data_IF_693477160679
#
_entry.id   IF_693477160679
#
_cell.length_a   1.000
_cell.length_b   1.000
_cell.length_c   1.000
_cell.angle_alpha   90.00
_cell.angle_beta   90.00
_cell.angle_gamma   90.00
#
_symmetry.space_group_name_H-M   'P 1'
#
loop_
_entity.id
_entity.type
_entity.pdbx_description
1 polymer ?
#
# COMPACT_ATOMS: atom_id res chain seq x y z
N UNK A 1 15.85 40.30 8.97
CA UNK A 1 15.02 39.11 9.26
C UNK A 1 14.85 37.71 8.28
N UNK A 2 15.84 37.30 7.59
CA UNK A 2 15.61 36.16 6.91
C UNK A 2 16.38 35.02 6.41
N UNK A 3 16.78 34.50 8.18
CA UNK A 3 17.59 33.32 7.95
C UNK A 3 16.91 32.18 8.56
N UNK A 4 15.77 31.94 8.80
CA UNK A 4 14.89 31.05 9.55
C UNK A 4 14.37 30.44 8.35
N UNK A 5 13.99 30.81 6.77
CA UNK A 5 13.17 29.53 5.88
C UNK A 5 14.31 29.21 5.24
N UNK A 6 15.63 29.56 4.94
CA UNK A 6 16.56 29.21 4.24
C UNK A 6 17.60 27.60 4.97
N UNK A 7 17.04 27.51 6.57
CA UNK A 7 17.78 26.15 6.84
C UNK A 7 16.65 25.48 6.93
N UNK A 8 15.35 25.82 6.56
CA UNK A 8 14.56 24.07 6.13
C UNK A 8 14.63 23.90 5.25
N UNK A 9 15.03 24.42 4.08
CA UNK A 9 15.47 23.49 3.06
C UNK A 9 17.07 22.64 3.05
N UNK A 10 17.50 23.34 3.79
CA UNK A 10 18.96 22.60 4.56
C UNK A 10 18.69 21.16 5.62
N UNK A 11 17.37 21.10 6.01
CA UNK A 11 17.31 20.61 6.59
C UNK A 11 17.51 19.07 6.89
N UNK A 12 17.85 18.03 7.29
CA UNK A 12 17.82 16.66 7.42
C UNK A 12 16.62 16.17 6.80
N UNK A 13 16.59 15.00 6.06
CA UNK A 13 15.89 14.29 5.23
C UNK A 13 14.18 13.96 6.61
N UNK A 14 15.11 13.19 7.45
CA UNK A 14 13.94 13.15 8.48
C UNK A 14 13.53 13.96 9.24
N UNK A 15 13.84 15.59 9.22
CA UNK A 15 12.71 16.73 9.39
C UNK A 15 11.90 16.86 8.61
N UNK A 16 12.02 17.06 7.53
CA UNK A 16 11.10 16.95 6.33
C UNK A 16 10.02 16.06 6.65
N UNK A 17 10.64 14.56 6.74
CA UNK A 17 9.87 13.50 6.48
C UNK A 17 9.04 13.75 8.08
N UNK A 18 9.28 14.45 8.96
CA UNK A 18 8.18 14.42 10.14
C UNK A 18 7.47 15.84 10.45
N UNK A 19 8.35 16.82 9.78
CA UNK A 19 6.92 17.67 9.21
C UNK A 19 5.60 17.21 8.37
N UNK A 20 6.02 16.62 7.23
CA UNK A 20 5.24 16.30 5.88
C UNK A 20 4.48 15.16 6.68
N UNK A 21 4.51 14.15 7.65
CA UNK A 21 3.91 13.46 8.74
C UNK A 21 2.99 14.38 9.37
N UNK A 22 3.31 14.96 10.27
CA UNK A 22 2.20 15.63 11.01
C UNK A 22 1.13 16.78 10.42
N UNK A 23 1.86 17.25 9.04
CA UNK A 23 0.52 17.90 8.00
C UNK A 23 -0.82 16.91 7.53
N UNK A 24 0.29 15.79 7.17
CA UNK A 24 -0.61 14.16 6.56
C UNK A 24 -1.67 14.12 7.88
N UNK A 25 -0.92 14.11 8.94
CA UNK A 25 -1.83 13.32 9.92
C UNK A 25 -3.11 14.53 10.04
N UNK A 26 -2.88 15.64 10.25
CA UNK A 26 -3.98 16.70 10.49
C UNK A 26 -4.88 17.20 9.66
N UNK A 27 -4.28 16.50 8.28
CA UNK A 27 -5.56 16.63 7.03
C UNK A 27 -6.19 15.33 6.87
N UNK A 28 -5.85 14.22 7.67
CA UNK A 28 -6.76 12.78 7.47
C UNK A 28 -7.74 13.32 8.92
N UNK A 29 -7.21 13.62 10.05
CA UNK A 29 -7.96 13.93 11.43
C UNK A 29 -9.07 14.82 10.60
N UNK A 30 -8.86 16.12 10.12
CA UNK A 30 -9.27 17.40 9.33
C UNK A 30 -10.59 16.72 8.59
N UNK A 31 -10.18 15.94 7.48
CA UNK A 31 -11.33 15.11 6.25
C UNK A 31 -12.16 14.29 7.48
N UNK A 32 -11.91 13.66 8.86
CA UNK A 32 -12.93 12.38 9.54
C UNK A 32 -13.87 13.45 10.34
N UNK A 33 -13.22 14.78 10.58
CA UNK A 33 -14.20 15.64 10.87
C UNK A 33 -15.13 16.72 10.32
N UNK A 34 -14.59 16.55 9.19
CA UNK A 34 -15.71 17.81 8.14
C UNK A 34 -16.50 16.60 7.67
N UNK A 35 -16.67 15.42 7.78
CA UNK A 35 -17.60 14.26 7.11
C UNK A 35 -18.86 14.41 8.67
N UNK A 36 -18.17 14.81 9.63
CA UNK A 36 -19.47 15.25 11.11
C UNK A 36 -20.61 16.53 11.42
N UNK A 37 -19.49 17.38 10.37
CA UNK A 37 -20.22 19.19 10.20
C UNK A 37 -21.40 19.61 9.19
N UNK A 38 -21.54 18.23 8.03
CA UNK A 38 -22.13 18.34 6.91
C UNK A 38 -23.85 18.60 7.82
N UNK A 39 -24.16 18.21 8.87
CA UNK A 39 -25.15 17.51 9.39
C UNK A 39 -26.08 18.82 9.80
N UNK A 40 -25.72 19.73 10.64
CA UNK A 40 -26.01 20.81 11.22
C UNK A 40 -26.14 22.32 10.76
N UNK A 41 -27.60 21.71 10.10
CA UNK A 41 -28.59 22.89 9.18
C UNK A 41 -29.86 22.68 8.83
N UNK A 42 -30.89 22.47 9.68
CA UNK A 42 -32.02 22.10 9.54
C UNK A 42 -32.94 22.03 10.80
N UNK A 43 -33.21 23.23 11.29
CA UNK A 43 -34.00 23.56 12.21
C UNK A 43 -35.48 23.65 11.26
N UNK A 44 -36.75 22.93 12.04
CA UNK A 44 -38.02 23.31 11.40
C UNK A 44 -38.58 22.26 11.28
N UNK A 45 -39.69 21.77 12.20
CA UNK A 45 -40.72 21.60 12.59
C UNK A 45 -41.58 20.13 12.43
N UNK A 46 -42.04 19.24 13.49
CA UNK A 46 -43.28 18.77 13.29
C UNK A 46 -43.43 17.63 12.11
N UNK A 47 -43.59 16.52 12.25
CA UNK A 47 -45.17 15.72 13.09
C UNK A 47 -44.69 13.94 12.30
N UNK A 48 -45.22 13.32 13.24
CA UNK A 48 -45.90 11.83 13.20
C UNK A 48 -46.43 11.64 11.91
N UNK A 49 -46.29 10.97 10.94
CA UNK A 49 -46.84 10.22 10.05
C UNK A 49 -45.96 9.11 9.51
N UNK A 50 -46.35 8.09 8.60
CA UNK A 50 -45.88 7.07 7.92
C UNK A 50 -44.69 6.28 8.32
N UNK A 51 -45.19 5.45 9.10
CA UNK A 51 -44.70 4.02 8.94
C UNK A 51 -44.88 3.19 7.14
N UNK A 52 -43.60 3.69 6.17
CA UNK A 52 -43.78 2.65 5.12
C UNK A 52 -42.46 2.89 4.51
N UNK A 53 -42.19 1.61 4.00
CA UNK A 53 -41.02 1.46 3.32
C UNK A 53 -39.82 2.07 3.27
N UNK A 54 -38.90 1.87 3.94
CA UNK A 54 -36.95 1.47 3.20
C UNK A 54 -36.67 1.42 4.20
N UNK A 55 -36.20 0.01 4.66
CA UNK A 55 -34.95 -0.32 5.42
C UNK A 55 -35.04 -1.70 5.57
N UNK A 56 -34.19 -1.89 3.78
CA UNK A 56 -33.34 -2.68 3.40
C UNK A 56 -32.23 -2.04 3.04
N UNK A 57 -31.49 -1.23 3.08
CA UNK A 57 -30.67 -0.15 2.58
C UNK A 57 -29.27 0.17 3.55
N UNK A 58 -29.48 0.03 4.92
CA UNK A 58 -28.58 0.26 5.85
C UNK A 58 -28.49 -1.23 6.23
N UNK A 59 -28.74 -2.38 6.05
CA UNK A 59 -28.15 -3.73 6.53
C UNK A 59 -27.13 -4.30 5.45
N UNK A 60 -27.23 -3.67 4.25
CA UNK A 60 -26.10 -4.12 3.43
C UNK A 60 -24.91 -3.21 3.89
N UNK A 61 -25.06 -1.99 4.38
CA UNK A 61 -24.06 -1.18 4.47
C UNK A 61 -22.72 -1.43 5.99
N UNK A 62 -23.70 -2.03 6.88
CA UNK A 62 -23.01 -2.68 8.11
C UNK A 62 -21.83 -4.16 7.55
N UNK A 63 -22.40 -4.35 7.09
CA UNK A 63 -21.86 -5.97 6.57
C UNK A 63 -21.17 -5.73 5.71
N UNK A 64 -21.58 -4.72 4.62
CA UNK A 64 -20.08 -4.69 3.94
C UNK A 64 -19.21 -3.53 4.35
N UNK A 65 -19.56 -2.51 5.21
CA UNK A 65 -18.34 -2.01 6.30
C UNK A 65 -17.11 -3.11 6.83
N UNK A 66 -18.09 -4.08 7.48
CA UNK A 66 -16.93 -5.27 8.36
C UNK A 66 -16.25 -5.94 7.90
N UNK A 67 -17.40 -6.55 6.27
CA UNK A 67 -16.42 -7.59 5.46
C UNK A 67 -14.78 -6.48 4.90
N UNK A 68 -15.63 -5.19 4.70
CA UNK A 68 -14.32 -4.20 4.56
C UNK A 68 -12.67 -3.81 5.28
N UNK A 69 -13.75 -3.97 6.33
CA UNK A 69 -12.41 -3.25 7.66
C UNK A 69 -11.99 -4.99 7.97
N UNK A 70 -12.56 -5.93 7.61
CA UNK A 70 -11.30 -7.11 7.90
C UNK A 70 -10.04 -7.46 6.30
N UNK A 71 -10.59 -7.16 5.68
CA UNK A 71 -10.13 -7.40 4.32
C UNK A 71 -9.09 -6.35 4.25
N UNK A 72 -9.32 -5.34 5.18
CA UNK A 72 -8.12 -4.22 5.36
C UNK A 72 -7.03 -4.69 6.29
N UNK A 73 -7.92 -5.54 7.32
CA UNK A 73 -6.88 -5.73 8.26
C UNK A 73 -6.52 -7.42 8.02
N UNK A 74 -6.61 -8.15 7.07
CA UNK A 74 -5.94 -8.98 7.24
C UNK A 74 -4.63 -8.76 5.63
N UNK A 75 -4.99 -7.62 4.76
CA UNK A 75 -4.11 -6.75 4.17
C UNK A 75 -2.73 -6.44 4.67
N UNK A 76 -3.13 -6.05 5.72
CA UNK A 76 -2.09 -5.23 6.51
C UNK A 76 -1.57 -6.35 7.19
N UNK A 77 -1.86 -7.20 7.71
CA UNK A 77 -1.15 -8.61 7.85
C UNK A 77 -0.50 -8.96 7.48
N UNK A 78 -0.81 -9.58 5.94
CA UNK A 78 -0.30 -9.87 4.77
C UNK A 78 1.13 -9.18 4.71
N UNK A 79 1.07 -7.63 4.65
CA UNK A 79 1.81 -6.90 4.48
C UNK A 79 2.96 -6.95 5.64
N UNK A 80 2.91 -6.72 7.03
CA UNK A 80 3.61 -7.49 8.14
C UNK A 80 4.47 -8.41 7.96
N UNK A 81 3.61 -9.47 7.86
CA UNK A 81 4.21 -10.57 7.13
C UNK A 81 5.73 -10.99 6.20
N UNK A 82 4.99 -10.44 5.27
CA UNK A 82 5.75 -10.13 3.95
C UNK A 82 7.29 -9.18 4.66
N UNK A 83 7.26 -7.89 5.33
CA UNK A 83 8.49 -7.63 5.52
C UNK A 83 8.76 -7.98 6.79
N UNK A 84 8.29 -8.89 7.92
CA UNK A 84 8.72 -9.41 8.42
C UNK A 84 9.95 -10.75 7.79
N UNK A 85 9.45 -11.75 6.93
CA UNK A 85 10.29 -12.57 6.42
C UNK A 85 11.17 -12.18 5.60
N UNK A 86 11.03 -10.89 4.99
CA UNK A 86 12.07 -10.15 3.82
C UNK A 86 13.09 -9.73 4.82
N UNK A 87 12.62 -8.93 5.97
CA UNK A 87 13.85 -8.20 7.08
C UNK A 87 14.36 -10.22 7.56
N UNK A 88 13.99 -10.88 7.43
CA UNK A 88 15.03 -12.38 7.80
C UNK A 88 15.55 -12.72 6.79
N UNK A 89 15.31 -12.75 5.66
CA UNK A 89 15.87 -13.58 4.60
C UNK A 89 17.36 -12.01 4.44
N UNK A 90 17.09 -10.93 5.18
CA UNK A 90 18.46 -9.80 5.30
C UNK A 90 19.42 -10.09 5.67
N UNK A 91 19.16 -10.45 7.02
CA UNK A 91 19.45 -11.32 7.94
C UNK A 91 20.50 -12.56 7.67
N UNK A 92 19.70 -13.61 7.70
CA UNK A 92 19.45 -14.75 7.42
C UNK A 92 20.84 -15.09 5.74
N UNK A 93 20.52 -15.06 5.52
CA UNK A 93 20.28 -14.81 3.25
C UNK A 93 20.59 -16.51 3.49
N UNK A 94 19.70 -17.06 3.35
CA UNK A 94 19.09 -18.78 3.53
C UNK A 94 18.44 -18.92 2.03
N UNK A 95 18.64 -19.83 2.05
CA UNK A 95 17.70 -20.87 0.53
C UNK A 95 16.42 -20.62 1.18
N UNK A 96 16.09 -21.18 2.79
CA UNK A 96 14.63 -21.27 2.80
C UNK A 96 14.19 -20.39 3.33
N UNK A 97 14.62 -18.83 4.02
CA UNK A 97 14.32 -17.85 3.98
C UNK A 97 13.80 -16.90 2.99
N UNK A 98 14.45 -17.58 2.18
CA UNK A 98 14.07 -16.76 0.30
C UNK A 98 12.73 -17.59 0.25
N UNK A 99 12.22 -18.78 0.07
CA UNK A 99 11.04 -18.78 -0.20
C UNK A 99 10.10 -18.58 1.20
N UNK A 100 10.70 -18.48 2.05
CA UNK A 100 9.53 -17.79 2.71
C UNK A 100 9.04 -16.59 2.53
N UNK A 101 9.73 -15.60 2.25
CA UNK A 101 9.53 -14.67 1.76
C UNK A 101 9.22 -14.49 0.43
N UNK A 102 9.46 -15.48 -0.75
CA UNK A 102 8.58 -15.41 -1.65
C UNK A 102 7.23 -15.14 -1.59
N UNK A 103 7.04 -16.55 -0.34
CA UNK A 103 5.74 -16.83 -0.08
C UNK A 103 4.78 -15.68 0.83
N UNK A 104 5.32 -15.21 1.17
CA UNK A 104 4.70 -14.18 2.13
C UNK A 104 4.70 -13.08 1.39
N UNK A 105 5.26 -12.86 0.40
CA UNK A 105 5.38 -11.78 -0.37
C UNK A 105 3.92 -12.16 -1.62
N UNK A 106 3.80 -13.27 -1.95
CA UNK A 106 2.64 -13.01 -2.47
C UNK A 106 1.52 -12.99 -2.24
N UNK A 107 1.00 -13.34 -0.74
CA UNK A 107 -0.02 -13.11 -0.22
C UNK A 107 -0.35 -11.38 -0.32
N UNK A 108 0.71 -10.80 -0.08
CA UNK A 108 -0.05 -9.29 -0.68
C UNK A 108 -0.67 -8.90 -1.64
N UNK A 109 -1.57 -8.29 -1.31
CA UNK A 109 -2.68 -7.60 -2.26
C UNK A 109 -2.16 -6.73 -3.28
N UNK A 110 -2.10 -5.62 -2.51
CA UNK A 110 -1.51 -4.71 -3.25
C UNK A 110 -0.34 -4.49 -4.32
N UNK A 111 -0.85 -4.41 -5.29
CA UNK A 111 0.23 -4.75 -6.29
C UNK A 111 1.65 -3.58 -6.39
N UNK A 112 1.68 -2.96 -5.68
CA UNK A 112 2.95 -1.86 -5.92
C UNK A 112 3.80 -2.17 -4.48
N UNK A 113 3.14 -2.51 -3.41
CA UNK A 113 3.69 -3.59 -2.58
C UNK A 113 4.50 -4.70 -2.22
N UNK A 114 3.69 -5.66 -3.30
CA UNK A 114 4.14 -6.66 -3.73
C UNK A 114 5.35 -6.71 -4.59
N UNK A 115 5.27 -5.55 -4.95
CA UNK A 115 6.36 -5.65 -6.50
C UNK A 115 7.85 -5.01 -5.44
N UNK A 116 7.67 -4.16 -4.80
CA UNK A 116 8.78 -3.53 -3.84
C UNK A 116 9.40 -4.58 -3.10
N UNK A 117 8.47 -5.53 -2.50
CA UNK A 117 8.56 -6.90 -1.89
C UNK A 117 9.71 -7.88 -2.68
N UNK A 118 9.34 -8.14 -3.78
CA UNK A 118 9.42 -8.82 -4.75
C UNK A 118 11.21 -8.53 -5.74
N UNK A 119 11.39 -7.35 -5.61
CA UNK A 119 12.16 -6.41 -5.88
C UNK A 119 13.48 -6.48 -4.66
N UNK A 120 13.09 -6.97 -3.31
CA UNK A 120 14.54 -6.69 -2.50
C UNK A 120 14.52 -7.73 -2.33
N UNK A 121 13.44 -8.98 -2.59
CA UNK A 121 13.97 -10.67 -2.24
C UNK A 121 14.54 -10.78 -3.65
N UNK A 122 14.35 -10.59 -4.80
CA UNK A 122 15.32 -10.42 -5.75
C UNK A 122 17.16 -10.11 -5.65
N UNK A 123 17.00 -9.10 -5.30
CA UNK A 123 18.25 -8.52 -4.74
C UNK A 123 19.25 -9.17 -4.03
N UNK A 124 18.10 -9.88 -3.07
CA UNK A 124 19.38 -10.62 -2.28
C UNK A 124 19.37 -12.43 -2.57
N UNK A 125 18.08 -12.91 -3.51
CA UNK A 125 18.40 -14.06 -3.94
C UNK A 125 19.64 -13.69 -4.61
N UNK A 126 20.04 -12.76 -5.77
CA UNK A 126 21.24 -12.41 -6.80
C UNK A 126 22.40 -12.62 -5.89
N UNK A 127 22.71 -12.13 -4.71
CA UNK A 127 23.76 -12.00 -3.18
C UNK A 127 23.46 -13.77 -3.22
N UNK A 128 22.82 -14.34 -2.60
CA UNK A 128 22.93 -15.48 -2.12
C UNK A 128 23.20 -16.91 -3.10
N UNK A 129 22.52 -16.64 -4.67
CA UNK A 129 22.90 -17.63 -5.91
C UNK A 129 22.58 -16.87 -7.01
N UNK A 130 23.93 -16.50 -7.24
CA UNK A 130 23.43 -15.14 -9.13
C UNK A 130 22.84 -16.16 -9.90
N UNK A 131 23.44 -17.80 -10.14
CA UNK A 131 23.07 -18.05 -11.16
C UNK A 131 21.01 -18.51 -11.06
N UNK A 132 20.70 -18.92 -10.05
CA UNK A 132 19.30 -19.41 -10.16
C UNK A 132 18.76 -18.33 -9.78
N UNK A 133 19.17 -16.82 -9.15
CA UNK A 133 18.26 -15.42 -9.53
C UNK A 133 17.69 -15.31 -11.00
N UNK A 134 18.80 -15.82 -11.65
CA UNK A 134 18.66 -15.19 -13.72
C UNK A 134 17.63 -16.30 -13.95
N UNK A 135 17.26 -17.35 -13.76
CA UNK A 135 15.83 -18.30 -13.52
C UNK A 135 14.89 -17.50 -13.71
N UNK A 136 14.51 -16.70 -12.95
CA UNK A 136 13.37 -16.29 -12.61
C UNK A 136 12.85 -14.95 -12.99
N UNK A 137 13.55 -14.62 -14.12
CA UNK A 137 13.60 -12.84 -15.07
C UNK A 137 12.27 -13.00 -15.91
N UNK A 138 11.73 -13.76 -16.31
CA UNK A 138 10.46 -14.39 -17.03
C UNK A 138 8.79 -14.11 -16.89
N UNK A 139 8.55 -13.87 -15.73
CA UNK A 139 6.93 -13.10 -15.65
C UNK A 139 6.90 -11.87 -15.30
N UNK A 140 6.80 -11.53 -16.22
CA UNK A 140 5.85 -10.16 -16.64
C UNK A 140 6.46 -8.87 -17.34
N UNK A 141 6.96 -8.95 -18.56
CA UNK A 141 7.18 -7.88 -19.95
C UNK A 141 5.93 -7.64 -20.33
N UNK A 142 5.51 -6.65 -20.08
CA UNK A 142 3.83 -5.86 -20.19
C UNK A 142 4.50 -4.93 -21.11
N UNK A 143 5.24 -4.61 -22.16
CA UNK A 143 5.62 -3.95 -23.08
C UNK A 143 5.82 -4.64 -24.21
N UNK A 144 4.99 -5.49 -24.78
CA UNK A 144 4.91 -5.88 -26.25
C UNK A 144 4.39 -4.17 -27.19
N UNK A 145 5.85 -3.13 -28.24
CA UNK A 145 5.07 -2.86 -29.12
C UNK A 145 6.53 -2.76 -30.15
N UNK A 146 6.53 -3.74 -30.97
CA UNK A 146 6.90 -3.34 -32.56
C UNK A 146 8.10 -2.78 -32.45
N UNK A 147 9.46 -3.81 -32.94
CA UNK A 147 9.17 -3.99 -34.90
C UNK A 147 10.25 -5.07 -34.77
N UNK A 148 9.73 -6.26 -35.76
CA UNK A 148 10.54 -7.36 -36.50
C UNK A 148 11.13 -6.78 -37.34
N UNK A 149 12.28 -6.49 -37.59
CA UNK A 149 13.04 -6.86 -38.66
C UNK A 149 14.33 -7.91 -38.70
N UNK A 150 14.07 -8.62 -39.49
CA UNK A 150 14.81 -9.98 -39.98
C UNK A 150 16.23 -9.73 -40.38
N UNK A 151 17.30 -10.66 -39.74
CA UNK A 151 18.13 -11.49 -40.58
C UNK A 151 18.59 -10.87 -41.72
N UNK A 152 19.77 -11.10 -42.38
CA UNK A 152 21.12 -12.12 -41.70
C UNK A 152 22.48 -11.43 -42.01
N UNK A 153 23.57 -12.11 -41.41
CA UNK A 153 25.48 -12.06 -41.72
C UNK A 153 25.65 -11.30 -42.94
N UNK A 154 26.92 -10.42 -42.75
CA UNK A 154 27.91 -10.81 -43.42
C UNK A 154 29.01 -10.39 -42.46
#
# INVERSE_FOLDING_TARGET
MKTVLEKFDHSPLWIRLGVLSILFGILITGMVFVQGQSNTNRNSVSSAASIASSSSSLQLSSAQKEAQEKEIQEEEQAVQAAEEAVKQLETMQTLEDLQLAKTAAEKVKDAATKARFQSRIHAIAVLIDPEGAQAGVYENPAAVSEEAVAQPQQ
#
